data_IF_686710341834
#
_entry.id   IF_686710341834
#
_cell.length_a   1.000
_cell.length_b   1.000
_cell.length_c   1.000
_cell.angle_alpha   90.00
_cell.angle_beta   90.00
_cell.angle_gamma   90.00
#
_symmetry.space_group_name_H-M   'P 1'
#
loop_
_entity.id
_entity.type
_entity.pdbx_description
1 polymer ?
#
# COMPACT_ATOMS: atom_id res chain seq x y z
N UNK A 1 -16.95 -5.45 6.58
CA UNK A 1 -16.15 -6.47 6.19
C UNK A 1 -14.99 -6.07 6.68
N UNK A 2 -14.01 -7.03 7.27
CA UNK A 2 -12.59 -6.67 7.61
C UNK A 2 -11.66 -7.28 6.56
N UNK A 3 -10.35 -6.18 6.44
CA UNK A 3 -8.79 -7.27 5.09
C UNK A 3 -8.13 -6.93 5.89
N UNK A 4 -7.56 -7.74 6.17
CA UNK A 4 -6.03 -7.79 6.78
C UNK A 4 -4.75 -8.19 5.54
N UNK A 5 -4.32 -7.37 5.10
CA UNK A 5 -3.15 -7.64 3.75
C UNK A 5 -2.09 -8.32 4.48
N UNK A 6 -1.86 -9.66 5.12
CA UNK A 6 -0.83 -10.85 5.48
C UNK A 6 0.56 -10.68 4.34
N UNK A 7 0.80 -9.88 3.13
CA UNK A 7 2.19 -10.53 2.53
C UNK A 7 3.14 -9.74 3.10
N UNK A 8 4.37 -10.86 3.59
CA UNK A 8 5.18 -10.43 3.82
C UNK A 8 6.03 -9.64 3.14
N UNK A 9 6.37 -8.36 3.11
CA UNK A 9 7.56 -7.54 2.43
C UNK A 9 9.10 -7.63 2.81
N UNK A 10 9.68 -8.72 2.36
CA UNK A 10 10.89 -9.07 2.79
C UNK A 10 11.82 -8.34 2.26
N UNK A 11 12.52 -7.30 2.20
CA UNK A 11 13.23 -6.18 2.02
C UNK A 11 13.60 -5.54 3.15
N UNK A 12 15.16 -5.92 3.13
CA UNK A 12 15.99 -5.26 4.46
C UNK A 12 16.20 -3.89 4.73
N UNK A 13 15.86 -3.18 3.43
CA UNK A 13 16.00 -2.14 3.45
C UNK A 13 14.56 -1.28 3.05
N UNK A 14 13.69 0.01 3.82
CA UNK A 14 12.46 0.50 2.91
C UNK A 14 11.06 -0.04 3.68
N UNK A 15 11.63 -1.08 4.79
CA UNK A 15 9.77 -1.71 5.42
C UNK A 15 9.38 -1.05 5.75
N UNK A 16 9.67 0.15 6.65
CA UNK A 16 9.01 1.25 7.35
C UNK A 16 8.51 2.18 6.17
N UNK A 17 9.00 2.50 4.96
CA UNK A 17 8.53 3.39 4.04
C UNK A 17 7.92 2.33 3.17
N UNK A 18 7.41 1.38 2.97
CA UNK A 18 6.51 0.57 2.32
C UNK A 18 5.59 0.58 3.68
N UNK A 19 5.72 0.17 4.62
CA UNK A 19 4.15 0.29 5.46
C UNK A 19 3.96 1.61 5.70
N UNK A 20 4.53 2.82 5.39
CA UNK A 20 3.87 4.18 5.23
C UNK A 20 3.32 4.13 4.08
N UNK A 21 4.03 4.12 3.07
CA UNK A 21 2.94 4.12 1.59
C UNK A 21 1.78 3.63 1.70
N UNK A 22 1.80 2.28 2.22
CA UNK A 22 0.52 1.70 2.01
C UNK A 22 -0.40 2.10 3.59
N UNK A 23 -0.22 2.66 4.17
CA UNK A 23 -1.00 3.37 5.48
C UNK A 23 -1.22 4.66 4.64
N UNK A 24 -0.89 5.59 3.78
CA UNK A 24 -1.65 6.33 2.90
C UNK A 24 -1.90 5.76 1.49
N UNK A 25 -1.94 4.57 1.31
CA UNK A 25 -2.90 4.26 0.15
C UNK A 25 -4.13 3.74 0.89
N UNK A 26 -3.97 3.14 1.93
CA UNK A 26 -5.02 2.59 2.97
C UNK A 26 -6.25 3.70 3.48
N UNK A 27 -5.61 4.96 3.60
CA UNK A 27 -6.01 6.41 3.98
C UNK A 27 -7.22 6.99 2.84
N UNK A 28 -6.25 6.64 1.55
CA UNK A 28 -7.05 7.47 0.44
C UNK A 28 -8.18 6.94 -0.32
N UNK A 29 -8.25 5.26 0.07
CA UNK A 29 -9.28 4.37 -0.48
C UNK A 29 -10.29 4.51 0.64
N UNK A 30 -10.74 5.22 2.13
CA UNK A 30 -11.06 5.46 2.61
C UNK A 30 -11.31 4.50 3.51
N UNK A 31 -9.98 4.16 3.93
CA UNK A 31 -9.80 3.45 5.61
C UNK A 31 -9.83 3.83 6.74
N UNK A 32 -10.21 3.42 7.65
CA UNK A 32 -10.63 4.25 8.77
C UNK A 32 -9.75 3.26 9.74
N UNK A 33 -9.11 4.04 10.90
CA UNK A 33 -8.04 3.02 12.16
C UNK A 33 -7.27 2.77 11.39
N UNK A 34 -6.43 3.47 11.29
CA UNK A 34 -5.31 2.96 10.09
C UNK A 34 -4.02 2.63 10.98
N UNK A 35 -3.30 1.31 11.26
CA UNK A 35 -2.71 1.30 12.47
C UNK A 35 -1.19 0.15 11.96
N UNK A 36 -0.11 0.54 11.86
CA UNK A 36 1.13 0.19 11.67
C UNK A 36 1.86 -0.36 12.97
N UNK A 37 2.32 -1.85 13.12
CA UNK A 37 2.43 -2.40 13.91
C UNK A 37 3.97 -3.47 13.00
N UNK A 38 4.90 -3.26 14.29
CA UNK A 38 6.06 -4.24 14.37
C UNK A 38 5.59 -5.85 14.03
N UNK A 39 6.14 -6.71 13.37
CA UNK A 39 5.13 -8.14 13.26
C UNK A 39 6.85 -8.95 14.23
N UNK A 40 6.48 -8.79 15.41
CA UNK A 40 6.77 -9.67 16.67
C UNK A 40 7.56 -10.86 16.30
N UNK A 41 7.24 -11.95 15.58
CA UNK A 41 7.31 -13.29 15.96
C UNK A 41 8.46 -14.30 14.43
N UNK A 42 8.64 -13.01 13.39
CA UNK A 42 9.70 -13.63 12.31
C UNK A 42 10.79 -12.87 11.66
N UNK A 43 10.31 -11.54 11.90
CA UNK A 43 11.37 -10.58 11.54
C UNK A 43 11.29 -9.19 12.33
N UNK A 44 12.66 -8.69 12.52
CA UNK A 44 12.82 -7.43 12.88
C UNK A 44 12.39 -6.13 11.73
N UNK A 45 12.05 -6.60 10.54
CA UNK A 45 11.85 -5.69 9.83
C UNK A 45 11.20 -6.08 8.88
N UNK A 46 9.78 -6.51 9.68
CA UNK A 46 8.49 -6.58 9.09
C UNK A 46 7.42 -5.94 9.99
N UNK A 47 6.59 -4.95 9.24
CA UNK A 47 5.47 -4.13 10.06
C UNK A 47 4.23 -5.14 8.72
N UNK A 48 3.41 -4.38 9.86
CA UNK A 48 1.58 -5.37 9.05
C UNK A 48 0.89 -3.77 9.30
N UNK A 49 0.12 -3.49 8.18
CA UNK A 49 -0.61 -2.21 8.26
C UNK A 49 -2.22 -3.32 8.06
N UNK A 50 -3.24 -2.32 9.26
CA UNK A 50 -4.30 -2.78 9.25
C UNK A 50 -4.87 -1.41 9.20
N UNK A 51 -6.54 -1.63 9.45
CA UNK A 51 -7.44 -0.80 9.35
C UNK A 51 -8.72 -1.44 9.00
N UNK A 52 -10.22 -0.58 9.07
CA UNK A 52 -11.54 -0.71 8.91
C UNK A 52 -12.02 -0.40 7.64
N UNK A 53 -12.16 -0.98 6.04
CA UNK A 53 -12.97 -0.39 5.29
C UNK A 53 -14.39 -0.39 5.04
N UNK A 54 -15.16 0.21 5.41
CA UNK A 54 -16.29 0.03 5.05
C UNK A 54 -16.89 0.66 3.34
N UNK A 55 -17.95 -0.17 3.00
CA UNK A 55 -18.48 -0.32 1.96
C UNK A 55 -19.84 0.41 1.62
N UNK A 56 -19.21 2.00 1.07
CA UNK A 56 -19.92 2.93 0.53
C UNK A 56 -19.36 3.87 -0.31
N UNK A 57 -20.49 4.30 -1.60
CA UNK A 57 -20.73 5.08 -3.10
C UNK A 57 -19.08 5.73 -2.70
N UNK A 58 -19.30 6.11 -1.80
CA UNK A 58 -17.88 7.87 -1.32
C UNK A 58 -16.32 6.62 -1.59
N UNK A 59 -16.36 5.47 -0.55
CA UNK A 59 -15.53 4.83 -0.51
C UNK A 59 -14.85 3.84 -1.85
N UNK A 60 -16.47 3.22 -2.48
CA UNK A 60 -15.49 2.68 -3.62
C UNK A 60 -15.82 3.70 -4.82
N UNK A 61 -15.82 4.69 -5.29
CA UNK A 61 -15.09 5.79 -5.78
C UNK A 61 -13.67 6.06 -5.50
N UNK A 62 -13.58 6.42 -4.26
CA UNK A 62 -11.74 6.64 -3.70
C UNK A 62 -11.12 5.47 -4.04
N UNK A 63 -11.50 4.03 -4.13
CA UNK A 63 -10.75 2.93 -4.10
C UNK A 63 -10.75 2.79 -6.12
N UNK A 64 -11.43 2.98 -6.75
CA UNK A 64 -11.44 2.92 -7.95
C UNK A 64 -10.77 4.23 -8.76
N UNK A 65 -10.35 5.88 -8.04
CA UNK A 65 -9.70 6.52 -8.89
C UNK A 65 -8.08 5.78 -8.27
N UNK A 66 -8.00 5.58 -7.00
CA UNK A 66 -6.08 4.35 -6.62
C UNK A 66 -6.11 3.58 -8.01
N UNK A 67 -6.93 2.30 -7.90
CA UNK A 67 -6.53 1.64 -8.94
C UNK A 67 -6.67 2.03 -10.13
N UNK A 68 -7.36 3.30 -10.82
CA UNK A 68 -6.48 3.90 -12.17
C UNK A 68 -5.41 4.77 -11.93
N UNK A 69 -4.57 4.96 -10.91
CA UNK A 69 -3.93 5.59 -11.05
C UNK A 69 -2.72 4.34 -11.12
N UNK A 70 -2.75 3.39 -10.13
CA UNK A 70 -2.18 2.37 -10.51
C UNK A 70 -2.29 1.63 -11.31
N UNK A 71 -2.74 1.78 -12.16
CA UNK A 71 -2.93 0.99 -13.14
C UNK A 71 -2.09 1.74 -14.42
N UNK A 72 -2.76 2.94 -14.26
CA UNK A 72 -1.70 3.48 -15.21
C UNK A 72 -0.16 3.89 -15.24
N UNK A 73 0.47 3.60 -13.77
CA UNK A 73 1.67 3.33 -13.50
C UNK A 73 2.12 2.28 -13.75
N UNK A 74 1.27 1.09 -13.84
CA UNK A 74 2.16 -0.20 -14.80
C UNK A 74 1.61 -0.47 -15.74
N UNK A 75 0.70 0.44 -16.72
CA UNK A 75 0.36 0.14 -17.83
C UNK A 75 1.71 -0.46 -18.99
N UNK A 76 2.60 -0.21 -18.22
CA UNK A 76 3.22 -0.37 -19.73
C UNK A 76 4.87 -1.21 -19.03
N UNK A 77 4.72 -1.62 -18.30
CA UNK A 77 5.25 -2.87 -17.40
C UNK A 77 4.43 -4.34 -17.07
N UNK A 78 5.32 -5.14 -17.78
CA UNK A 78 4.98 -6.71 -18.26
C UNK A 78 5.13 -7.32 -16.91
N UNK A 79 3.60 -7.99 -16.72
CA UNK A 79 3.15 -8.82 -15.40
C UNK A 79 4.43 -9.91 -15.24
N UNK A 80 5.40 -9.72 -14.36
CA UNK A 80 5.70 -10.69 -13.58
C UNK A 80 7.79 -10.01 -13.80
N UNK A 81 7.72 -8.88 -14.45
CA UNK A 81 8.94 -8.22 -14.26
C UNK A 81 9.17 -7.92 -12.84
N UNK A 82 10.11 -8.52 -12.26
CA UNK A 82 10.37 -8.23 -10.36
C UNK A 82 9.29 -7.94 -9.29
N UNK A 83 9.74 -8.55 -8.53
CA UNK A 83 9.15 -7.92 -7.23
C UNK A 83 9.32 -7.05 -6.37
N UNK A 84 10.85 -6.44 -6.68
CA UNK A 84 11.21 -4.84 -6.21
C UNK A 84 10.58 -3.84 -7.37
N UNK A 85 9.86 -4.24 -8.04
CA UNK A 85 8.88 -3.50 -9.08
C UNK A 85 7.97 -2.73 -8.36
N UNK A 86 7.17 -3.57 -7.40
CA UNK A 86 5.84 -2.98 -6.32
C UNK A 86 5.83 -1.81 -5.73
N UNK A 87 7.43 -2.56 -4.95
CA UNK A 87 7.70 -1.36 -4.12
C UNK A 87 8.49 0.00 -4.73
N UNK A 88 9.01 -0.16 -5.69
CA UNK A 88 9.68 1.31 -6.46
C UNK A 88 8.41 1.68 -7.11
N UNK A 89 7.52 0.93 -7.65
CA UNK A 89 5.74 1.79 -8.36
C UNK A 89 4.98 2.62 -6.92
N UNK A 90 5.07 1.81 -5.93
CA UNK A 90 4.50 2.58 -4.93
C UNK A 90 5.46 3.85 -4.52
N UNK A 91 6.43 3.55 -4.10
CA UNK A 91 7.72 4.95 -4.15
C UNK A 91 7.28 6.22 -5.17
N UNK A 92 7.22 5.85 -6.12
CA UNK A 92 6.51 6.29 -7.17
C UNK A 92 5.18 6.87 -7.29
N UNK A 93 4.53 6.60 -6.86
CA UNK A 93 3.07 6.85 -6.29
C UNK A 93 3.09 7.64 -5.11
N UNK A 94 3.65 7.46 -4.10
CA UNK A 94 3.95 8.42 -2.84
C UNK A 94 4.88 9.92 -2.89
N UNK A 95 5.71 9.51 -3.77
CA UNK A 95 7.00 10.93 -4.05
C UNK A 95 6.11 11.57 -5.57
N UNK A 96 5.03 11.30 -6.15
CA UNK A 96 4.06 11.98 -6.98
C UNK A 96 3.23 12.78 -6.17
N UNK A 97 2.82 12.01 -4.82
CA UNK A 97 1.68 12.90 -3.77
C UNK A 97 2.59 13.33 -2.90
N UNK A 98 3.99 13.33 -2.40
CA UNK A 98 4.57 14.45 -1.82
C UNK A 98 4.69 16.16 -2.66
N UNK A 99 4.94 16.02 -3.41
CA UNK A 99 5.33 17.09 -4.52
C UNK A 99 3.99 18.31 -3.62
N UNK A 100 3.98 19.06 -3.43
CA UNK A 100 2.48 19.98 -2.86
C UNK A 100 1.81 20.73 -3.96
#
# INVERSE_FOLDING_TARGET
>A
MSFAFSRPVALLVGASQQAADRAEIMHRIGVENVQVAPRAAANPAQFVVTGVWLYSERNLAALNEVLDELRALYRHRPIGSDPKGIAAALERLASRWRRP
#
